data_IF_185377248603
#
_entry.id   IF_185377248603
#
_cell.length_a   1.000
_cell.length_b   1.000
_cell.length_c   1.000
_cell.angle_alpha   90.00
_cell.angle_beta   90.00
_cell.angle_gamma   90.00
#
_symmetry.space_group_name_H-M   'P 1'
#
loop_
_entity.id
_entity.type
_entity.pdbx_description
1 polymer ?
#
# COMPACT_ATOMS: atom_id res chain seq x y z
N UNK A 1 26.73 8.22 29.86
CA UNK A 1 26.57 8.96 28.35
C UNK A 1 26.45 6.79 27.88
N UNK A 2 25.72 6.44 27.16
CA UNK A 2 25.90 5.35 26.49
C UNK A 2 26.59 5.83 24.84
N UNK A 3 27.68 5.60 24.50
CA UNK A 3 28.45 5.82 23.53
C UNK A 3 27.66 5.01 22.01
N UNK A 4 26.75 5.47 21.34
CA UNK A 4 26.22 4.41 20.17
C UNK A 4 26.62 4.49 18.93
N UNK A 5 27.84 4.35 19.29
CA UNK A 5 28.44 4.42 17.94
C UNK A 5 28.61 5.35 16.63
N UNK A 6 29.40 5.44 15.87
CA UNK A 6 29.44 6.31 14.55
C UNK A 6 28.41 6.29 13.78
N UNK A 7 27.98 7.52 13.35
CA UNK A 7 27.59 7.75 12.00
C UNK A 7 28.08 8.66 10.83
N UNK A 8 28.08 7.90 9.77
CA UNK A 8 28.43 9.34 8.72
C UNK A 8 27.96 9.42 8.01
N UNK A 9 28.03 11.13 7.94
CA UNK A 9 26.96 12.06 7.08
C UNK A 9 27.82 12.51 6.06
N UNK A 10 26.79 12.66 5.11
CA UNK A 10 27.99 12.95 3.94
C UNK A 10 26.78 13.99 2.85
N UNK A 11 26.75 14.99 3.30
CA UNK A 11 26.06 16.38 2.57
C UNK A 11 26.97 17.46 2.02
N UNK A 12 26.72 18.25 0.96
CA UNK A 12 27.58 19.17 0.72
C UNK A 12 27.78 20.46 1.13
N UNK A 13 26.93 20.61 1.87
CA UNK A 13 25.95 22.44 2.99
C UNK A 13 26.75 21.92 3.80
N UNK A 14 27.24 23.00 4.41
CA UNK A 14 28.17 22.45 5.97
C UNK A 14 26.98 22.96 7.05
N UNK A 15 25.99 23.78 6.75
CA UNK A 15 25.03 23.89 7.17
C UNK A 15 24.58 23.02 7.78
N UNK A 16 24.18 21.90 7.08
CA UNK A 16 23.21 20.33 7.25
C UNK A 16 24.14 19.52 7.71
N UNK A 17 25.20 19.51 7.76
CA UNK A 17 26.26 18.48 8.32
C UNK A 17 26.74 18.75 9.43
N UNK A 18 26.56 20.13 10.17
CA UNK A 18 26.40 20.84 11.43
C UNK A 18 25.37 20.79 12.14
N UNK A 19 24.02 20.82 11.65
CA UNK A 19 22.38 20.71 12.34
C UNK A 19 22.69 19.29 12.50
N UNK A 20 23.06 18.17 11.44
CA UNK A 20 23.26 16.77 11.75
C UNK A 20 23.55 16.21 12.80
N UNK A 21 25.20 16.88 12.81
CA UNK A 21 26.58 16.49 13.89
C UNK A 21 25.79 16.96 15.21
N UNK A 22 25.14 18.02 15.56
CA UNK A 22 24.30 18.60 16.74
C UNK A 22 23.34 17.59 17.21
N UNK A 23 21.98 17.60 16.28
CA UNK A 23 21.43 16.49 16.40
C UNK A 23 21.22 14.58 17.29
N UNK A 24 22.33 14.51 16.02
CA UNK A 24 22.96 13.04 16.35
C UNK A 24 23.42 13.35 17.74
N UNK A 25 24.62 13.86 18.13
CA UNK A 25 25.49 14.19 19.86
C UNK A 25 24.91 14.24 20.28
N UNK A 26 23.35 14.93 20.41
CA UNK A 26 22.04 15.10 21.83
C UNK A 26 21.63 14.04 21.66
N UNK A 27 21.70 12.88 20.53
CA UNK A 27 21.09 11.46 20.83
C UNK A 27 22.12 10.24 21.31
N UNK A 28 23.32 10.92 21.47
CA UNK A 28 24.66 10.13 21.69
C UNK A 28 25.25 9.17 20.54
N UNK A 29 25.17 9.57 19.29
CA UNK A 29 26.00 9.64 18.56
C UNK A 29 27.31 10.20 18.55
N UNK A 30 28.09 9.61 18.04
CA UNK A 30 29.47 10.18 17.41
C UNK A 30 29.19 10.31 15.80
N UNK A 31 29.40 11.65 15.17
CA UNK A 31 29.45 11.94 13.77
C UNK A 31 30.96 12.00 12.96
N UNK A 32 31.32 11.45 11.71
CA UNK A 32 31.56 11.44 10.94
C UNK A 32 31.36 12.53 10.10
N UNK A 33 31.99 13.73 9.35
CA UNK A 33 31.26 14.46 8.36
C UNK A 33 32.10 14.43 7.05
N UNK A 34 31.26 14.08 5.65
CA UNK A 34 32.02 14.04 4.59
C UNK A 34 31.51 15.40 3.45
N UNK A 35 32.32 16.13 2.71
CA UNK A 35 31.43 16.94 1.79
C UNK A 35 30.89 16.31 0.42
N UNK A 36 31.44 15.33 -0.14
CA UNK A 36 31.05 14.87 -0.95
C UNK A 36 30.84 13.12 -0.76
N UNK A 37 30.90 12.62 -1.68
CA UNK A 37 30.62 11.22 -1.80
C UNK A 37 32.57 10.48 -2.30
N UNK A 38 33.49 11.18 -2.67
CA UNK A 38 34.94 10.54 -2.77
C UNK A 38 35.25 10.76 -1.24
N UNK A 39 35.45 12.04 -0.57
CA UNK A 39 35.17 12.05 0.91
C UNK A 39 34.76 10.84 1.46
N UNK A 40 33.44 10.79 1.67
CA UNK A 40 32.35 9.97 1.79
C UNK A 40 33.12 8.44 1.88
N UNK A 41 33.60 8.20 1.05
CA UNK A 41 34.34 6.59 0.56
C UNK A 41 35.49 6.69 1.27
N UNK A 42 36.37 7.71 1.46
CA UNK A 42 37.43 7.67 1.84
C UNK A 42 37.60 7.43 3.61
N UNK A 43 36.45 8.38 4.19
CA UNK A 43 36.31 8.42 5.52
C UNK A 43 35.58 6.60 5.72
N UNK A 44 34.83 6.17 5.33
CA UNK A 44 34.04 4.63 5.18
C UNK A 44 35.53 3.95 5.49
N UNK A 45 36.68 4.21 4.88
CA UNK A 45 37.67 3.18 5.36
C UNK A 45 38.30 3.45 6.53
N UNK A 46 38.55 4.71 7.19
CA UNK A 46 39.18 5.18 8.04
C UNK A 46 38.77 5.07 9.19
N UNK A 47 36.94 5.98 9.29
CA UNK A 47 36.19 5.62 10.43
C UNK A 47 35.20 4.38 11.02
N UNK A 48 35.21 3.67 10.29
CA UNK A 48 33.78 2.27 9.91
C UNK A 48 32.17 2.61 11.04
N UNK A 49 31.55 3.39 10.39
CA UNK A 49 30.65 3.89 10.76
C UNK A 49 29.75 2.82 10.69
N UNK A 50 28.73 3.16 11.25
CA UNK A 50 27.54 1.44 11.72
C UNK A 50 26.15 1.48 10.92
N UNK A 51 26.39 3.27 10.09
CA UNK A 51 25.01 3.80 9.21
C UNK A 51 25.55 4.83 8.52
N UNK A 52 25.14 5.45 7.13
CA UNK A 52 25.17 6.32 6.21
C UNK A 52 24.20 7.20 6.27
N UNK A 53 24.25 8.39 6.51
CA UNK A 53 23.23 9.53 5.84
C UNK A 53 23.76 10.10 4.90
N UNK A 54 23.39 9.89 3.63
CA UNK A 54 24.14 10.46 1.93
C UNK A 54 22.90 11.23 1.36
N UNK A 55 23.18 12.32 1.48
CA UNK A 55 22.21 13.38 0.27
C UNK A 55 22.82 12.94 -1.30
N UNK A 56 21.29 13.26 -1.81
CA UNK A 56 21.59 12.84 -3.56
C UNK A 56 22.20 13.56 -4.16
N UNK A 57 21.90 15.35 -3.80
CA UNK A 57 22.40 15.79 -5.14
C UNK A 57 23.49 16.85 -4.40
N UNK A 58 24.35 16.03 -4.82
CA UNK A 58 26.09 16.49 -4.28
C UNK A 58 26.55 16.94 -5.40
N UNK A 59 27.80 18.07 -5.73
CA UNK A 59 29.02 18.23 -6.26
C UNK A 59 29.71 17.26 -7.00
N UNK A 60 30.05 17.19 -8.36
CA UNK A 60 30.75 15.70 -8.50
C UNK A 60 30.30 14.51 -8.68
N UNK A 61 30.52 13.86 -7.49
CA UNK A 61 29.70 11.75 -7.60
C UNK A 61 28.54 12.31 -7.00
N UNK A 62 27.17 12.15 -7.48
CA UNK A 62 25.89 12.18 -7.20
C UNK A 62 25.81 11.18 -5.84
N UNK A 63 25.00 11.30 -4.81
CA UNK A 63 24.47 10.49 -3.90
C UNK A 63 24.30 9.32 -4.24
N UNK A 64 23.70 8.54 -5.65
CA UNK A 64 23.11 7.81 -5.42
C UNK A 64 24.41 6.86 -6.38
N UNK A 65 25.18 7.41 -6.91
CA UNK A 65 26.63 6.63 -7.51
C UNK A 65 27.75 6.27 -6.44
N UNK A 66 27.40 7.27 -5.17
CA UNK A 66 28.01 6.96 -4.03
C UNK A 66 27.41 6.08 -3.00
N UNK A 67 26.48 5.82 -3.13
CA UNK A 67 25.23 4.09 -2.37
C UNK A 67 26.05 3.36 -3.92
N UNK A 68 25.99 3.37 -4.76
CA UNK A 68 26.12 2.17 -5.11
C UNK A 68 28.13 1.73 -4.83
N UNK A 69 29.26 2.86 -4.85
CA UNK A 69 30.58 2.20 -4.92
C UNK A 69 30.15 1.68 -2.98
N UNK A 70 29.27 2.59 -2.27
CA UNK A 70 29.06 2.28 -0.30
C UNK A 70 28.73 0.82 -0.40
N UNK A 71 27.78 0.22 -1.17
CA UNK A 71 27.48 -1.49 -1.13
C UNK A 71 28.50 -2.47 -1.92
N UNK A 72 28.65 -1.88 -3.14
CA UNK A 72 30.28 -2.73 -3.26
C UNK A 72 31.25 -2.65 -2.18
N UNK A 73 31.86 -1.96 -0.99
CA UNK A 73 32.90 -2.38 -0.48
C UNK A 73 32.03 -3.16 0.86
N UNK A 74 31.14 -2.16 1.48
CA UNK A 74 30.41 -3.05 2.52
C UNK A 74 28.79 -2.84 2.15
N UNK A 75 28.47 -4.33 1.89
CA UNK A 75 26.90 -4.42 1.10
C UNK A 75 25.53 -4.55 2.44
N UNK A 76 26.69 -4.80 3.52
CA UNK A 76 25.58 -4.80 4.82
C UNK A 76 25.62 -3.92 5.90
N UNK A 77 26.04 -1.99 5.13
CA UNK A 77 26.11 -1.24 6.12
C UNK A 77 24.60 -0.81 5.47
N UNK A 78 23.69 -0.15 6.67
CA UNK A 78 22.44 0.63 6.07
C UNK A 78 23.06 2.16 5.40
N UNK A 79 21.86 2.37 4.62
CA UNK A 79 22.25 3.62 3.52
C UNK A 79 21.39 4.17 4.32
N UNK A 80 20.93 5.45 4.40
CA UNK A 80 20.02 6.28 4.50
C UNK A 80 19.87 7.74 3.51
N UNK A 81 19.19 7.68 2.49
CA UNK A 81 19.12 8.56 1.37
C UNK A 81 18.23 9.73 2.14
N UNK A 82 19.28 10.76 1.91
CA UNK A 82 18.44 12.33 1.53
C UNK A 82 18.38 13.45 0.75
N UNK A 83 16.86 13.78 0.41
CA UNK A 83 17.27 14.92 -0.74
C UNK A 83 15.98 15.86 -0.67
N UNK A 84 16.32 17.19 -0.63
CA UNK A 84 15.86 18.16 -0.91
C UNK A 84 15.00 18.41 -2.35
N UNK A 85 15.00 17.31 -3.27
CA UNK A 85 13.91 17.25 -3.63
C UNK A 85 13.58 15.84 -4.31
N UNK A 86 12.88 15.49 -3.32
CA UNK A 86 12.58 13.75 -3.57
C UNK A 86 11.11 13.73 -4.55
N UNK A 87 11.77 12.97 -5.70
CA UNK A 87 10.51 12.25 -6.91
C UNK A 87 10.97 10.69 -6.76
N UNK A 88 9.86 10.26 -6.85
CA UNK A 88 9.17 9.02 -6.64
C UNK A 88 10.70 8.08 -6.85
N UNK A 89 10.66 8.59 -8.44
CA UNK A 89 12.06 7.56 -9.51
C UNK A 89 13.26 7.57 -8.42
N UNK A 90 13.72 8.56 -7.84
CA UNK A 90 15.16 8.44 -6.74
C UNK A 90 15.20 7.75 -5.77
N UNK A 91 13.63 7.93 -4.72
CA UNK A 91 14.09 7.18 -3.91
C UNK A 91 14.01 5.61 -4.26
N UNK A 92 13.03 5.17 -5.52
CA UNK A 92 13.44 3.71 -6.12
C UNK A 92 14.64 3.08 -6.71
N UNK A 93 15.78 4.32 -6.99
CA UNK A 93 16.95 3.96 -7.71
C UNK A 93 18.20 3.67 -6.39
N UNK A 94 17.40 4.52 -5.59
CA UNK A 94 18.17 4.27 -3.92
C UNK A 94 17.91 2.82 -3.64
N UNK A 95 16.43 2.86 -3.30
CA UNK A 95 16.25 1.49 -2.81
C UNK A 95 16.42 0.17 -3.15
N UNK A 96 15.78 0.13 -4.82
CA UNK A 96 16.66 -1.02 -5.43
C UNK A 96 18.14 -1.51 -5.46
N UNK A 97 18.90 -0.32 -4.86
CA UNK A 97 20.79 -0.49 -5.17
C UNK A 97 20.69 -0.61 -3.72
N UNK A 98 19.65 -0.63 -3.21
CA UNK A 98 20.19 -1.47 -0.99
C UNK A 98 20.61 -0.25 -0.28
N UNK A 99 19.82 1.15 -0.44
CA UNK A 99 19.19 1.76 0.63
C UNK A 99 18.17 1.15 1.25
N UNK A 100 18.34 1.56 2.71
CA UNK A 100 17.83 0.99 4.03
C UNK A 100 16.29 1.67 3.87
N UNK A 101 16.56 3.20 3.57
CA UNK A 101 15.12 3.84 3.71
C UNK A 101 15.77 5.48 3.01
N UNK A 102 14.98 6.39 2.48
CA UNK A 102 14.94 7.47 1.88
C UNK A 102 13.99 8.39 3.14
N UNK A 103 14.68 9.66 2.97
CA UNK A 103 14.28 10.94 4.09
C UNK A 103 14.30 12.29 2.82
N UNK A 104 13.17 13.24 2.92
CA UNK A 104 12.99 14.20 2.04
C UNK A 104 13.36 15.11 2.86
N UNK A 105 13.97 16.27 2.36
CA UNK A 105 14.01 17.50 3.16
C UNK A 105 12.87 18.35 3.10
N UNK A 106 12.64 19.00 3.69
CA UNK A 106 13.18 20.01 4.87
C UNK A 106 13.61 18.87 6.34
N UNK A 107 14.71 18.29 6.75
CA UNK A 107 14.71 17.29 7.66
C UNK A 107 14.08 17.26 8.92
N UNK A 108 12.91 16.25 9.37
CA UNK A 108 12.04 16.26 10.49
C UNK A 108 13.46 15.55 11.35
N UNK A 109 13.48 15.79 12.41
CA UNK A 109 14.28 15.23 13.49
C UNK A 109 13.39 13.87 13.77
N UNK A 110 12.48 13.51 14.18
CA UNK A 110 11.74 12.51 14.52
C UNK A 110 11.78 11.40 13.43
N UNK A 111 11.54 11.59 12.24
CA UNK A 111 11.49 11.01 11.07
C UNK A 111 12.59 10.41 10.99
N UNK A 112 14.03 11.11 10.73
CA UNK A 112 15.48 10.95 10.93
C UNK A 112 15.91 9.30 11.62
N UNK A 113 15.67 10.61 13.16
CA UNK A 113 16.05 9.24 14.37
C UNK A 113 15.48 8.14 13.94
N UNK A 114 14.31 7.94 13.66
CA UNK A 114 13.14 7.25 13.37
C UNK A 114 13.85 6.05 12.76
N UNK A 115 14.51 6.19 11.63
CA UNK A 115 15.27 5.39 10.63
C UNK A 115 16.46 5.40 11.04
N UNK A 116 16.86 6.15 11.44
CA UNK A 116 17.99 5.27 12.05
C UNK A 116 18.40 3.87 13.07
N UNK A 117 17.31 3.90 14.10
CA UNK A 117 16.96 3.51 14.80
C UNK A 117 16.72 2.08 14.43
N UNK A 118 15.52 1.81 13.28
CA UNK A 118 15.39 0.97 12.51
C UNK A 118 16.52 0.35 11.57
N UNK A 119 17.47 1.17 11.29
CA UNK A 119 18.53 0.40 9.70
C UNK A 119 19.03 -0.09 10.90
N UNK A 120 19.51 0.57 11.97
CA UNK A 120 20.56 0.37 13.06
C UNK A 120 20.02 -0.95 13.98
N UNK A 121 18.61 -2.11 13.62
CA UNK A 121 18.27 -2.96 14.32
C UNK A 121 17.43 -2.42 15.72
N UNK A 122 18.20 -1.41 16.12
CA UNK A 122 17.37 -1.30 17.78
C UNK A 122 16.46 -2.22 17.85
N UNK A 123 15.98 -2.87 19.04
CA UNK A 123 15.43 -3.68 19.73
C UNK A 123 14.70 -3.01 20.30
N UNK A 124 13.55 -1.51 19.92
CA UNK A 124 12.78 -1.36 21.15
C UNK A 124 11.09 -1.79 20.21
N UNK A 125 11.48 -3.04 20.59
CA UNK A 125 10.25 -3.86 20.52
C UNK A 125 9.65 -3.98 22.02
N UNK A 126 8.47 -2.66 22.00
CA UNK A 126 8.42 -2.73 23.72
C UNK A 126 7.81 -4.19 24.52
N UNK A 127 8.39 -4.41 24.83
CA UNK A 127 7.92 -6.01 26.07
C UNK A 127 6.84 -5.03 26.68
N UNK A 128 5.79 -6.52 26.82
CA UNK A 128 4.21 -6.54 27.45
C UNK A 128 4.13 -5.92 28.92
N UNK A 129 4.60 -4.95 29.54
CA UNK A 129 3.94 -4.69 31.15
C UNK A 129 2.78 -4.50 31.47
N UNK A 130 1.86 -4.92 32.06
CA UNK A 130 0.99 -4.57 33.28
C UNK A 130 1.49 -3.29 33.66
N UNK A 131 0.08 -2.69 34.42
CA UNK A 131 -0.90 -2.34 35.41
C UNK A 131 0.14 -1.34 36.36
N UNK A 132 -0.72 -0.24 36.80
CA UNK A 132 0.12 0.15 38.30
C UNK A 132 0.39 2.14 37.97
N UNK A 133 -0.68 1.94 39.14
CA UNK A 133 -1.17 3.79 39.39
C UNK A 133 -0.14 4.76 39.62
N UNK A 134 -0.81 6.24 39.16
CA UNK A 134 0.40 7.13 40.23
C UNK A 134 0.23 8.32 39.15
N UNK A 135 -0.65 9.41 39.34
CA UNK A 135 0.25 10.44 39.37
C UNK A 135 1.24 11.42 37.79
N UNK A 136 0.53 11.97 37.02
CA UNK A 136 0.72 13.23 35.85
C UNK A 136 1.53 14.29 36.33
N UNK A 137 2.56 14.79 36.24
CA UNK A 137 2.74 15.98 35.95
C UNK A 137 2.43 16.82 34.81
N UNK A 138 2.45 18.10 34.26
CA UNK A 138 1.52 18.77 33.56
C UNK A 138 1.78 19.15 32.02
N UNK A 139 1.33 19.11 31.27
CA UNK A 139 1.05 19.59 29.75
C UNK A 139 1.82 20.75 29.51
N UNK A 140 3.19 20.93 28.41
CA UNK A 140 3.36 21.85 27.21
C UNK A 140 3.97 21.18 26.44
N UNK A 141 3.06 21.08 24.98
CA UNK A 141 3.17 21.19 23.70
C UNK A 141 3.67 19.75 23.15
N UNK A 142 2.73 19.44 22.00
CA UNK A 142 2.97 18.12 21.45
C UNK A 142 4.17 17.51 20.38
N UNK A 143 5.00 16.41 20.82
CA UNK A 143 5.97 16.18 20.08
C UNK A 143 5.18 15.33 18.93
N UNK A 144 5.65 15.54 17.60
CA UNK A 144 5.50 15.27 16.47
C UNK A 144 5.42 13.62 16.46
N UNK A 145 4.23 12.80 17.10
CA UNK A 145 4.46 11.28 17.06
C UNK A 145 5.11 10.50 15.86
N UNK A 146 5.68 9.18 15.97
CA UNK A 146 5.96 8.16 15.11
C UNK A 146 4.48 8.12 14.49
N UNK A 147 3.93 7.71 13.09
CA UNK A 147 2.61 7.65 12.49
C UNK A 147 2.03 6.73 13.72
N UNK A 148 0.98 6.85 14.31
CA UNK A 148 -0.32 6.82 14.67
C UNK A 148 -0.77 5.56 13.75
N UNK A 149 0.29 4.22 13.97
CA UNK A 149 -0.57 3.05 13.29
C UNK A 149 -1.79 3.04 14.34
N UNK A 150 -2.84 3.41 14.01
CA UNK A 150 -4.32 2.49 14.69
C UNK A 150 -4.20 1.27 14.37
N UNK A 151 -4.18 0.50 15.31
CA UNK A 151 -4.18 -1.19 14.86
C UNK A 151 -5.55 -1.11 14.77
N UNK A 152 -6.30 -1.63 13.44
CA UNK A 152 -7.77 -2.17 13.37
C UNK A 152 -7.56 -3.51 14.47
N UNK A 153 -7.54 -3.36 15.51
CA UNK A 153 -8.03 -4.25 16.67
C UNK A 153 -9.36 -4.60 16.21
N UNK A 154 -10.32 -5.39 15.91
CA UNK A 154 -11.45 -6.00 15.85
C UNK A 154 -11.53 -6.40 17.39
N UNK A 155 -12.02 -5.83 18.06
CA UNK A 155 -12.66 -5.87 19.62
C UNK A 155 -12.95 -7.55 19.12
N UNK A 156 -12.93 -8.65 20.53
CA UNK A 156 -13.46 -10.23 20.24
C UNK A 156 -14.64 -9.82 19.82
N UNK A 157 -15.11 -9.81 18.79
CA UNK A 157 -16.40 -9.81 18.08
C UNK A 157 -16.49 -11.52 17.88
N UNK A 158 -17.37 -12.20 17.76
CA UNK A 158 -17.81 -13.32 18.12
C UNK A 158 -17.11 -13.75 16.52
N UNK A 159 -16.11 -14.04 15.82
CA UNK A 159 -15.67 -14.28 14.55
C UNK A 159 -16.07 -15.58 14.54
N UNK A 160 -16.69 -16.20 14.18
CA UNK A 160 -17.02 -17.35 13.75
C UNK A 160 -16.63 -17.48 11.97
N UNK A 161 -15.69 -18.42 11.46
CA UNK A 161 -15.19 -18.88 10.35
C UNK A 161 -13.76 -20.03 10.87
N UNK A 162 -13.67 -19.94 9.31
CA UNK A 162 -11.96 -20.94 9.15
C UNK A 162 -10.85 -20.44 9.87
N UNK A 163 -10.33 -20.77 10.85
CA UNK A 163 -8.73 -20.69 11.44
C UNK A 163 -7.89 -20.46 10.23
N UNK A 164 -7.50 -19.28 10.20
CA UNK A 164 -6.34 -18.88 8.84
C UNK A 164 -4.96 -17.98 9.54
N UNK A 165 -3.63 -18.68 9.41
CA UNK A 165 -2.42 -17.81 9.81
C UNK A 165 -2.94 -16.64 9.32
N UNK A 166 -2.43 -15.32 10.27
CA UNK A 166 -1.57 -14.14 9.82
C UNK A 166 -0.63 -13.89 8.64
N UNK A 167 -0.72 -13.29 7.41
CA UNK A 167 0.48 -12.99 6.51
C UNK A 167 0.41 -11.91 6.17
N UNK A 168 2.00 -11.50 5.95
CA UNK A 168 2.70 -10.28 5.04
C UNK A 168 3.10 -10.81 3.77
N UNK A 169 3.72 -9.68 3.35
CA UNK A 169 5.02 -10.13 2.32
C UNK A 169 6.22 -10.02 3.40
N UNK A 170 6.95 -11.28 2.14
CA UNK A 170 8.70 -11.73 2.90
C UNK A 170 9.62 -10.57 3.31
N UNK A 171 8.94 -9.70 2.21
CA UNK A 171 10.07 -8.39 2.06
C UNK A 171 9.62 -7.48 1.65
N UNK A 172 9.94 -6.02 1.73
CA UNK A 172 9.84 -4.68 1.09
C UNK A 172 9.64 -4.70 -0.65
N UNK A 173 8.98 -4.21 -1.17
CA UNK A 173 9.00 -4.30 -2.42
C UNK A 173 8.10 -2.77 -3.41
N UNK A 174 8.62 -2.64 -4.30
CA UNK A 174 8.15 -1.33 -4.94
C UNK A 174 8.24 -1.62 -6.29
N UNK A 175 6.92 -0.71 -7.15
CA UNK A 175 6.22 -0.71 -8.31
C UNK A 175 6.12 0.71 -8.75
N UNK A 176 6.08 0.51 -10.11
CA UNK A 176 6.06 2.22 -10.74
C UNK A 176 4.24 2.11 -11.75
N UNK A 177 3.93 2.81 -11.46
CA UNK A 177 2.71 2.81 -12.50
C UNK A 177 2.55 4.38 -12.50
N UNK A 178 1.26 4.66 -13.83
CA UNK A 178 0.52 6.00 -13.99
C UNK A 178 -1.00 6.03 -12.78
N UNK A 179 -1.59 6.74 -12.33
CA UNK A 179 -2.66 6.72 -11.75
C UNK A 179 -4.13 6.83 -12.90
N UNK A 180 -5.02 5.76 -13.11
CA UNK A 180 -5.91 5.82 -14.56
C UNK A 180 -6.93 7.13 -14.47
N UNK A 181 -7.03 7.52 -13.37
CA UNK A 181 -7.82 9.01 -13.21
C UNK A 181 -6.97 10.61 -13.15
N UNK A 182 -6.20 10.53 -12.40
CA UNK A 182 -5.37 11.39 -11.81
C UNK A 182 -4.19 11.74 -13.64
N UNK A 183 -4.00 10.59 -14.04
CA UNK A 183 -2.83 10.32 -14.80
C UNK A 183 -1.74 10.92 -14.60
N UNK A 184 -1.28 10.89 -12.93
CA UNK A 184 0.03 11.00 -12.61
C UNK A 184 0.97 9.80 -12.46
N UNK A 185 2.26 9.86 -12.20
CA UNK A 185 3.06 8.78 -12.22
C UNK A 185 2.87 8.82 -10.39
N UNK A 186 2.59 7.42 -10.11
CA UNK A 186 2.87 6.81 -8.78
C UNK A 186 3.60 5.72 -8.48
N UNK A 187 4.50 5.57 -7.24
CA UNK A 187 5.18 4.48 -6.98
C UNK A 187 4.02 4.33 -5.44
N UNK A 188 4.68 2.49 -6.05
CA UNK A 188 3.58 1.78 -4.85
C UNK A 188 4.91 1.17 -3.86
N UNK A 189 5.00 1.70 -2.64
CA UNK A 189 6.03 0.55 -2.13
C UNK A 189 5.24 -0.09 -1.04
N UNK A 190 5.27 -1.26 -0.96
CA UNK A 190 4.86 -2.06 -0.19
C UNK A 190 5.53 -2.64 1.26
N UNK A 191 5.33 -2.59 2.13
CA UNK A 191 6.32 -2.98 3.88
C UNK A 191 5.48 -3.53 4.35
N UNK A 192 6.27 -4.97 4.76
CA UNK A 192 5.64 -5.70 5.60
C UNK A 192 5.10 -4.81 6.95
N UNK A 193 4.03 -5.36 7.33
CA UNK A 193 3.73 -5.23 8.58
C UNK A 193 3.63 -6.38 9.93
N UNK A 194 3.93 -5.83 11.56
CA UNK A 194 3.85 -6.99 11.95
C UNK A 194 2.20 -7.66 12.37
N UNK A 195 1.61 -8.61 13.14
CA UNK A 195 0.61 -9.35 13.14
C UNK A 195 -0.11 -8.32 13.82
N UNK A 196 -1.54 -8.12 13.84
CA UNK A 196 -2.92 -7.73 13.59
C UNK A 196 -2.69 -5.93 13.19
N UNK A 197 -1.83 -6.13 12.34
CA UNK A 197 -1.57 -4.45 11.88
C UNK A 197 -2.45 -4.28 11.12
N UNK A 198 -3.21 -5.50 10.18
CA UNK A 198 -4.16 -4.85 8.91
C UNK A 198 -3.82 -3.92 7.52
N UNK A 199 -4.52 -4.14 6.81
CA UNK A 199 -3.86 -3.00 5.59
C UNK A 199 -3.85 -1.91 5.73
N UNK A 200 -2.90 -1.19 5.27
CA UNK A 200 -2.86 0.24 5.45
C UNK A 200 -2.47 1.33 4.70
N UNK A 201 -2.62 2.32 3.92
CA UNK A 201 -2.15 3.11 2.99
C UNK A 201 -1.40 4.22 3.60
N UNK A 202 -0.66 5.51 2.97
CA UNK A 202 -0.38 6.48 3.27
C UNK A 202 0.56 7.35 2.24
N UNK A 203 0.23 8.68 2.36
CA UNK A 203 1.11 9.38 1.19
C UNK A 203 2.62 9.03 1.55
N UNK A 204 3.26 9.14 0.35
CA UNK A 204 4.62 9.37 0.51
C UNK A 204 5.31 10.21 1.73
N UNK A 205 4.77 11.28 1.38
CA UNK A 205 4.85 12.50 2.58
C UNK A 205 3.76 13.30 3.75
N UNK A 206 3.31 11.83 3.92
CA UNK A 206 2.35 12.04 4.58
C UNK A 206 2.78 11.22 6.27
N UNK A 207 2.59 11.72 7.46
CA UNK A 207 2.68 11.40 8.51
C UNK A 207 1.77 10.57 9.06
N UNK A 208 0.14 10.51 8.66
CA UNK A 208 -0.72 9.22 9.07
C UNK A 208 -1.23 8.30 8.37
N UNK A 209 -1.15 7.05 8.53
CA UNK A 209 -1.72 6.00 7.52
C UNK A 209 -3.14 5.98 8.11
N UNK A 210 -3.84 5.89 6.99
CA UNK A 210 -5.55 5.53 6.79
C UNK A 210 -4.95 3.90 6.43
N UNK A 211 -6.63 3.34 7.71
CA UNK A 211 -6.56 1.79 7.24
C UNK A 211 -7.69 1.67 6.20
N UNK A 212 -7.23 0.51 5.52
CA UNK A 212 -7.77 0.20 4.62
C UNK A 212 -9.85 -0.71 5.17
N UNK A 213 -10.10 0.37 5.37
CA UNK A 213 -11.39 0.12 6.57
C UNK A 213 -12.80 0.68 6.06
N UNK A 214 -14.04 0.35 5.79
CA UNK A 214 -15.34 0.72 5.48
C UNK A 214 -15.83 2.26 6.47
N UNK A 215 -14.65 2.59 7.25
CA UNK A 215 -14.92 3.84 7.71
C UNK A 215 -14.47 4.61 7.70
N UNK A 216 -13.21 4.87 6.48
CA UNK A 216 -12.51 5.36 5.77
C UNK A 216 -12.82 5.69 4.49
N UNK A 217 -13.94 4.75 4.15
CA UNK A 217 -13.83 5.22 2.49
C UNK A 217 -14.63 6.78 2.24
N UNK A 218 -14.41 7.29 1.55
CA UNK A 218 -14.96 8.54 1.20
C UNK A 218 -15.79 8.75 0.25
N UNK A 219 -15.21 8.05 -0.86
CA UNK A 219 -15.93 7.86 -2.28
C UNK A 219 -16.09 6.56 -2.74
N UNK A 220 -17.03 6.44 -3.35
CA UNK A 220 -17.05 5.19 -4.44
C UNK A 220 -17.66 5.66 -6.13
N UNK A 221 -17.57 6.76 -5.96
CA UNK A 221 -17.98 7.33 -7.55
C UNK A 221 -17.47 6.54 -8.93
N UNK A 222 -16.38 6.36 -8.87
CA UNK A 222 -15.54 5.62 -10.09
C UNK A 222 -14.77 4.66 -9.94
N UNK A 223 -14.38 5.25 -8.47
CA UNK A 223 -13.12 4.19 -7.70
C UNK A 223 -13.23 4.24 -6.15
N UNK A 224 -12.74 3.22 -5.16
CA UNK A 224 -12.74 2.89 -4.00
C UNK A 224 -12.08 3.97 -3.99
N UNK A 225 -12.19 4.82 -3.06
CA UNK A 225 -11.39 5.49 -2.24
C UNK A 225 -11.44 6.09 -0.37
N UNK A 226 -10.16 6.17 -0.35
CA UNK A 226 -10.17 6.26 1.53
C UNK A 226 -9.37 7.08 1.75
N UNK A 227 -9.89 8.28 2.95
CA UNK A 227 -9.72 9.18 3.36
C UNK A 227 -9.10 9.17 5.28
N UNK A 228 -8.15 9.76 5.56
CA UNK A 228 -8.38 10.41 6.99
C UNK A 228 -7.18 11.44 7.35
N UNK A 229 -7.56 11.76 8.03
CA UNK A 229 -6.86 13.63 7.99
C UNK A 229 -6.51 14.40 5.97
N UNK A 230 -5.08 14.56 6.37
CA UNK A 230 -4.50 14.92 5.36
C UNK A 230 -4.80 13.46 3.92
N UNK A 231 -4.36 12.40 4.58
CA UNK A 231 -3.91 10.96 3.82
C UNK A 231 -5.32 10.85 2.74
N UNK A 232 -5.32 10.58 1.87
CA UNK A 232 -6.41 10.18 0.90
C UNK A 232 -5.48 9.33 -0.29
N UNK A 233 -6.20 8.02 -0.60
CA UNK A 233 -5.82 7.42 -1.68
C UNK A 233 -6.96 6.61 -2.41
N UNK A 234 -7.25 7.04 -3.45
CA UNK A 234 -7.97 6.28 -4.94
C UNK A 234 -7.22 4.94 -5.24
N UNK A 235 -8.76 4.41 -6.23
CA UNK A 235 -8.35 3.39 -6.80
C UNK A 235 -7.47 2.13 -5.41
N UNK A 236 -7.86 1.63 -4.77
CA UNK A 236 -7.30 0.67 -4.32
C UNK A 236 -8.21 -0.66 -4.17
N UNK A 237 -9.20 -0.38 -4.68
CA UNK A 237 -10.02 -1.88 -5.65
C UNK A 237 -8.92 -2.76 -5.98
N UNK A 238 -8.17 -2.75 -6.59
CA UNK A 238 -7.33 -3.75 -7.96
C UNK A 238 -6.18 -4.63 -6.38
N UNK A 239 -5.20 -3.49 -5.70
CA UNK A 239 -4.50 -3.83 -5.10
C UNK A 239 -5.20 -4.60 -3.65
N UNK A 240 -6.43 -4.03 -3.49
CA UNK A 240 -7.09 -4.92 -2.37
C UNK A 240 -7.60 -6.13 -3.07
N UNK A 241 -7.98 -5.88 -4.30
CA UNK A 241 -8.35 -7.54 -4.81
C UNK A 241 -7.44 -8.91 -4.87
N UNK A 242 -6.36 -8.33 -5.07
CA UNK A 242 -4.77 -8.81 -5.24
C UNK A 242 -4.16 -9.66 -3.90
N UNK A 243 -4.26 -8.45 -2.27
CA UNK A 243 -4.14 -9.06 -1.38
C UNK A 243 -5.17 -9.48 -0.56
N UNK A 244 -6.17 -10.02 -1.31
CA UNK A 244 -7.46 -10.89 -0.48
C UNK A 244 -7.12 -12.09 -1.34
N UNK A 245 -7.05 -12.52 -2.58
CA UNK A 245 -6.63 -13.23 -3.61
C UNK A 245 -5.39 -14.33 -2.48
N UNK A 246 -3.93 -13.32 -2.56
CA UNK A 246 -3.17 -14.14 -1.61
C UNK A 246 -3.51 -13.97 0.03
N UNK A 247 -4.20 -13.74 0.15
CA UNK A 247 -5.16 -13.78 2.13
C UNK A 247 -3.98 -12.72 2.67
N UNK A 248 -3.44 -11.74 2.00
CA UNK A 248 -2.36 -11.00 3.15
C UNK A 248 -3.24 -9.86 3.85
N UNK A 249 -2.67 -10.15 4.58
CA UNK A 249 -3.53 -9.52 6.35
C UNK A 249 -3.01 -8.27 7.18
N UNK A 250 -1.42 -8.21 6.81
CA UNK A 250 -1.22 -6.77 7.49
C UNK A 250 0.30 -6.73 6.25
N UNK A 251 -0.11 -5.18 5.76
CA UNK A 251 0.77 -4.46 5.58
C UNK A 251 0.48 -2.98 4.99
N UNK A 252 1.74 -2.06 4.65
CA UNK A 252 1.78 -0.98 4.83
C UNK A 252 2.21 -0.55 3.08
N UNK A 253 1.04 0.12 2.58
CA UNK A 253 1.49 0.46 0.83
C UNK A 253 1.45 1.65 0.92
N UNK A 254 2.53 2.77 0.41
CA UNK A 254 3.10 3.65 0.61
C UNK A 254 2.56 4.57 -0.80
N UNK A 255 1.68 5.36 -1.44
CA UNK A 255 1.51 5.81 -2.67
C UNK A 255 1.05 7.25 -3.08
N UNK A 256 1.22 8.08 -3.86
CA UNK A 256 0.93 9.21 -3.85
C UNK A 256 -0.62 9.69 -4.54
N UNK A 257 -1.22 9.43 -3.60
CA UNK A 257 -2.93 10.00 -3.47
C UNK A 257 -3.88 8.59 -4.70
N UNK A 258 -3.07 8.06 -5.27
CA UNK A 258 -4.01 6.68 -6.30
C UNK A 258 -2.85 5.90 -6.33
N UNK A 259 -2.99 5.20 -6.57
CA UNK A 259 -2.90 3.56 -6.65
C UNK A 259 -2.42 2.86 -7.86
N UNK A 260 -1.22 3.08 -8.93
CA UNK A 260 -1.03 2.93 -10.10
C UNK A 260 -2.04 1.98 -10.41
N UNK A 261 -2.26 2.03 -11.89
CA UNK A 261 -3.16 1.87 -12.70
C UNK A 261 -3.46 0.25 -13.09
N UNK A 262 -1.78 0.09 -13.93
CA UNK A 262 -0.91 -0.89 -14.10
C UNK A 262 -1.26 -0.95 -15.80
N UNK A 263 -1.70 -2.04 -16.19
CA UNK A 263 -2.35 -2.98 -17.09
C UNK A 263 -4.44 -2.92 -17.03
N UNK A 264 -4.79 -2.15 -15.72
CA UNK A 264 -5.95 -2.17 -15.95
C UNK A 264 -6.21 -3.57 -15.10
N UNK A 265 -5.65 -4.59 -14.90
CA UNK A 265 -5.68 -5.87 -13.71
C UNK A 265 -5.34 -5.47 -12.38
N UNK A 266 -5.05 -7.10 -11.85
CA UNK A 266 -4.47 -6.80 -10.67
C UNK A 266 -3.41 -8.03 -11.02
N UNK A 267 -3.02 -8.31 -12.84
CA UNK A 267 -1.68 -9.49 -12.72
C UNK A 267 -0.46 -8.91 -12.54
N UNK A 268 -0.20 -7.71 -12.52
CA UNK A 268 1.31 -7.19 -11.73
C UNK A 268 1.59 -7.21 -10.38
N UNK A 269 0.19 -7.13 -9.61
CA UNK A 269 0.07 -7.17 -8.19
C UNK A 269 -0.09 -8.76 -7.63
N UNK A 270 -0.33 -9.24 -8.48
CA UNK A 270 0.31 -10.65 -8.57
C UNK A 270 1.32 -11.40 -8.70
N UNK A 271 2.13 -10.89 -9.79
CA UNK A 271 3.56 -11.27 -10.23
C UNK A 271 4.25 -11.04 -9.32
N UNK A 272 3.84 -9.48 -8.46
CA UNK A 272 5.29 -8.54 -7.67
C UNK A 272 5.27 -10.00 -6.62
N UNK A 273 3.76 -10.13 -5.73
CA UNK A 273 3.41 -10.70 -4.52
C UNK A 273 3.91 -12.35 -4.71
N UNK A 274 4.19 -12.72 -5.52
CA UNK A 274 5.07 -14.53 -6.07
C UNK A 274 6.30 -13.92 -6.02
N UNK A 275 6.62 -13.01 -6.62
CA UNK A 275 8.23 -12.59 -6.85
C UNK A 275 8.77 -12.51 -5.57
N UNK A 276 8.38 -11.76 -4.67
CA UNK A 276 8.41 -11.43 -3.53
C UNK A 276 8.76 -12.08 -2.37
N UNK A 277 7.25 -13.21 -2.39
CA UNK A 277 6.94 -14.27 -1.42
C UNK A 277 6.42 -13.62 -0.19
N UNK A 278 6.09 -14.69 0.68
CA UNK A 278 4.95 -14.48 1.38
C UNK A 278 5.78 -14.54 3.31
N UNK A 279 5.31 -14.16 4.09
CA UNK A 279 5.26 -14.66 5.53
C UNK A 279 4.28 -15.12 6.34
N UNK A 280 4.14 -16.02 6.71
CA UNK A 280 2.84 -16.87 7.64
C UNK A 280 3.09 -15.87 9.08
N UNK A 281 2.43 -15.30 9.82
CA UNK A 281 2.90 -14.52 11.27
C UNK A 281 2.07 -15.14 12.28
N UNK A 282 2.29 -15.21 13.50
CA UNK A 282 1.54 -15.96 14.38
C UNK A 282 0.54 -15.12 14.60
N UNK A 283 -0.86 -15.33 15.28
CA UNK A 283 -2.20 -14.67 15.68
C UNK A 283 -3.22 -15.43 15.17
N UNK A 284 -4.21 -15.31 15.78
CA UNK A 284 -5.67 -16.03 15.24
C UNK A 284 -6.07 -14.97 14.22
N UNK A 285 -6.54 -15.33 13.07
CA UNK A 285 -7.36 -14.83 11.71
C UNK A 285 -8.15 -15.47 11.64
N UNK A 286 -9.20 -14.86 11.42
CA UNK A 286 -10.69 -15.51 11.32
C UNK A 286 -11.75 -14.97 10.20
N UNK A 287 -11.91 -15.67 8.83
CA UNK A 287 -12.80 -15.34 8.24
C UNK A 287 -14.53 -15.15 8.70
N UNK A 288 -14.96 -14.39 7.87
CA UNK A 288 -16.28 -13.98 9.38
C UNK A 288 -17.20 -14.32 8.17
N UNK A 289 -18.33 -15.72 8.55
CA UNK A 289 -19.37 -16.27 7.91
C UNK A 289 -20.47 -15.64 8.47
N UNK A 290 -21.64 -14.93 7.92
CA UNK A 290 -23.12 -15.05 7.51
C UNK A 290 -23.50 -15.85 8.71
N UNK A 291 -24.47 -15.21 9.48
CA UNK A 291 -25.36 -16.49 9.99
C UNK A 291 -26.36 -16.26 9.17
N UNK A 292 -27.17 -15.02 8.78
CA UNK A 292 -28.14 -14.83 7.76
C UNK A 292 -28.08 -13.85 6.21
N UNK A 293 -28.79 -13.97 5.67
CA UNK A 293 -28.50 -13.28 4.51
C UNK A 293 -28.79 -11.85 4.17
N UNK A 294 -27.67 -11.20 4.00
CA UNK A 294 -27.93 -9.45 3.79
C UNK A 294 -27.91 -9.35 2.42
N UNK A 295 -28.92 -7.98 2.46
CA UNK A 295 -29.46 -7.79 0.73
C UNK A 295 -29.56 -5.88 0.97
N UNK A 296 -28.61 -5.51 -0.17
CA UNK A 296 -29.08 -4.48 -1.19
C UNK A 296 -29.40 -3.97 -2.51
N UNK A 297 -30.35 -2.93 -2.63
CA UNK A 297 -30.99 -3.16 -3.52
C UNK A 297 -31.31 -1.74 -3.98
N UNK A 298 -31.29 -1.03 -5.75
CA UNK A 298 -30.85 0.09 -6.10
C UNK A 298 -30.92 0.05 -7.12
N UNK A 299 -31.90 0.77 -7.96
CA UNK A 299 -32.49 0.42 -9.44
C UNK A 299 -32.47 -0.08 -10.17
N UNK A 300 -31.69 -0.79 -10.93
CA UNK A 300 -31.36 -1.93 -11.57
C UNK A 300 -29.95 -3.04 -10.78
N UNK A 301 -29.04 -2.60 -9.65
CA UNK A 301 -28.27 -3.28 -8.93
C UNK A 301 -29.08 -3.65 -8.01
N UNK A 302 -28.34 -5.08 -7.58
CA UNK A 302 -28.91 -5.56 -6.14
C UNK A 302 -27.77 -6.36 -5.99
N UNK A 303 -26.96 -6.41 -4.82
CA UNK A 303 -26.55 -7.67 -4.12
C UNK A 303 -26.91 -8.49 -3.05
N UNK A 304 -26.29 -9.55 -2.69
CA UNK A 304 -27.65 -10.56 -1.64
C UNK A 304 -25.28 -11.24 -1.01
N UNK A 305 -25.78 -10.95 -0.23
CA UNK A 305 -24.79 -12.01 0.77
C UNK A 305 -25.29 -12.80 1.58
N UNK A 306 -25.46 -14.19 1.22
CA UNK A 306 -25.70 -15.43 1.76
C UNK A 306 -24.88 -16.07 2.90
N UNK A 307 -25.57 -17.05 3.85
CA UNK A 307 -24.11 -17.84 4.60
C UNK A 307 -23.66 -18.93 3.53
N UNK A 308 -22.88 -19.38 3.57
CA UNK A 308 -22.14 -20.45 3.01
C UNK A 308 -21.04 -20.71 3.40
N UNK A 309 -20.51 -22.13 3.37
CA UNK A 309 -18.81 -22.68 3.82
C UNK A 309 -17.94 -22.26 2.70
N UNK A 310 -17.88 -21.64 1.91
CA UNK A 310 -17.07 -21.33 0.99
C UNK A 310 -17.30 -19.25 0.85
N UNK A 311 -16.09 -18.84 0.22
CA UNK A 311 -16.21 -17.31 -0.52
C UNK A 311 -16.74 -18.03 -1.68
N UNK A 312 -17.56 -17.21 -2.16
CA UNK A 312 -18.01 -17.34 -3.89
C UNK A 312 -18.64 -16.62 -4.44
N UNK A 313 -18.56 -15.75 -5.67
CA UNK A 313 -19.29 -14.36 -5.93
C UNK A 313 -19.95 -14.79 -7.55
N UNK A 314 -21.24 -14.82 -7.50
CA UNK A 314 -22.23 -15.06 -8.54
C UNK A 314 -22.22 -13.59 -9.14
N UNK A 315 -21.62 -13.38 -10.28
CA UNK A 315 -21.77 -12.11 -11.01
C UNK A 315 -22.34 -12.22 -12.27
N UNK A 316 -23.73 -10.63 -12.34
CA UNK A 316 -24.21 -10.71 -13.93
C UNK A 316 -24.26 -9.43 -13.95
N UNK A 317 -23.83 -9.26 -15.02
CA UNK A 317 -23.60 -7.95 -15.70
C UNK A 317 -24.64 -7.56 -16.67
N UNK A 318 -25.16 -6.75 -17.53
CA UNK A 318 -26.07 -6.39 -18.77
C UNK A 318 -26.23 -5.04 -19.19
N UNK A 319 -24.81 -4.70 -19.80
CA UNK A 319 -24.53 -3.75 -20.80
C UNK A 319 -25.58 -3.87 -22.14
N UNK A 320 -25.19 -2.41 -22.79
CA UNK A 320 -25.80 -2.81 -24.76
C UNK A 320 -24.68 -3.25 -24.84
N UNK A 321 -24.92 -3.80 -26.17
CA UNK A 321 -23.73 -4.35 -27.09
C UNK A 321 -23.00 -3.16 -27.31
N UNK A 322 -21.72 -3.55 -27.40
CA UNK A 322 -21.42 -5.17 -27.95
C UNK A 322 -20.90 -5.93 -26.55
N UNK A 323 -21.00 -5.06 -25.13
CA UNK A 323 -20.46 -6.35 -23.91
C UNK A 323 -21.76 -7.13 -23.61
N UNK A 324 -23.36 -6.90 -23.77
CA UNK A 324 -24.15 -7.60 -23.35
C UNK A 324 -24.80 -8.21 -22.34
N UNK A 325 -25.09 -9.18 -22.01
CA UNK A 325 -25.06 -9.77 -20.80
C UNK A 325 -24.39 -10.90 -20.66
N UNK A 326 -23.78 -10.69 -19.43
CA UNK A 326 -22.71 -11.60 -19.17
C UNK A 326 -22.46 -12.50 -17.81
N UNK A 327 -22.81 -13.55 -16.97
CA UNK A 327 -22.78 -13.88 -15.45
C UNK A 327 -21.04 -14.81 -16.05
N UNK A 328 -20.83 -14.56 -14.88
CA UNK A 328 -19.87 -15.94 -13.97
C UNK A 328 -19.89 -16.26 -12.95
N UNK A 329 -19.45 -17.14 -12.02
CA UNK A 329 -19.10 -17.73 -10.94
C UNK A 329 -17.98 -18.10 -10.72
N UNK A 330 -17.44 -17.28 -9.37
CA UNK A 330 -16.30 -17.54 -9.21
C UNK A 330 -16.38 -17.78 -7.76
N UNK A 331 -15.23 -18.85 -7.48
CA UNK A 331 -14.81 -19.39 -5.70
C UNK A 331 -13.55 -19.52 -5.72
N UNK A 332 -13.30 -18.41 -4.29
CA UNK A 332 -12.09 -17.92 -4.16
C UNK A 332 -11.47 -19.21 -2.92
N UNK A 333 -10.85 -20.34 -3.54
CA UNK A 333 -10.36 -21.24 -2.60
C UNK A 333 -8.93 -21.26 -2.27
N UNK A 334 -8.27 -20.30 -3.68
CA UNK A 334 -7.15 -20.68 -3.55
C UNK A 334 -6.62 -19.57 -4.53
N UNK A 335 -5.30 -18.90 -4.25
CA UNK A 335 -4.85 -18.06 -4.85
C UNK A 335 -4.20 -18.09 -6.10
N UNK A 336 -3.95 -19.37 -6.43
CA UNK A 336 -4.11 -19.98 -8.16
C UNK A 336 -5.33 -19.69 -9.19
N UNK A 337 -5.96 -20.07 -8.44
CA UNK A 337 -7.45 -20.08 -9.36
C UNK A 337 -7.68 -18.08 -9.44
N UNK A 338 -7.72 -17.63 -8.53
CA UNK A 338 -7.28 -15.98 -8.86
C UNK A 338 -6.49 -15.33 -9.75
N UNK A 339 -5.55 -15.33 -9.57
CA UNK A 339 -4.26 -15.72 -10.59
C UNK A 339 -4.89 -15.71 -11.99
N UNK A 340 -5.68 -16.95 -12.00
CA UNK A 340 -5.74 -17.82 -13.64
C UNK A 340 -6.94 -16.82 -13.92
N UNK A 341 -7.89 -16.69 -13.40
CA UNK A 341 -8.96 -16.44 -14.05
C UNK A 341 -9.98 -15.41 -13.61
N UNK A 342 -9.12 -14.15 -12.65
CA UNK A 342 -9.88 -12.88 -12.48
C UNK A 342 -8.66 -11.83 -12.44
N UNK A 343 -7.83 -12.05 -11.81
CA UNK A 343 -6.28 -11.07 -11.61
C UNK A 343 -6.26 -10.53 -12.88
N UNK A 344 -6.52 -11.16 -14.35
CA UNK A 344 -5.94 -10.92 -15.48
C UNK A 344 -7.23 -9.63 -16.24
N UNK A 345 -8.29 -9.61 -15.84
CA UNK A 345 -9.64 -9.07 -16.01
C UNK A 345 -9.34 -7.31 -15.98
N UNK A 346 -9.03 -6.63 -17.15
CA UNK A 346 -8.84 -5.42 -17.26
C UNK A 346 -10.31 -4.87 -17.04
N UNK A 347 -9.86 -3.79 -16.46
CA UNK A 347 -10.97 -2.26 -16.58
C UNK A 347 -11.44 -2.04 -17.67
N UNK A 348 -12.79 -1.34 -17.81
CA UNK A 348 -12.85 -1.10 -19.12
C UNK A 348 -13.92 -0.14 -19.08
N UNK A 349 -13.93 0.70 -20.10
CA UNK A 349 -14.71 2.15 -20.51
C UNK A 349 -15.58 2.24 -22.10
N UNK A 350 -16.75 2.75 -21.97
CA UNK A 350 -16.92 3.00 -23.56
C UNK A 350 -16.22 4.85 -23.72
N UNK A 351 -16.42 4.72 -25.12
CA UNK A 351 -16.27 5.70 -26.38
C UNK A 351 -17.43 7.05 -25.82
N UNK A 352 -18.37 6.43 -25.90
CA UNK A 352 -19.53 7.82 -25.31
C UNK A 352 -18.89 8.19 -23.91
N UNK A 353 -18.69 7.63 -23.05
CA UNK A 353 -18.18 8.05 -21.53
C UNK A 353 -16.85 8.97 -21.49
N UNK A 354 -16.36 8.57 -22.16
CA UNK A 354 -14.80 8.97 -21.85
C UNK A 354 -14.79 10.93 -22.35
N UNK A 355 -15.32 11.65 -23.33
CA UNK A 355 -15.52 13.29 -23.27
C UNK A 355 -16.57 13.57 -22.15
N UNK A 356 -17.31 12.96 -21.54
CA UNK A 356 -17.75 13.36 -20.10
C UNK A 356 -16.72 13.20 -19.02
N UNK A 357 -15.90 11.87 -18.79
CA UNK A 357 -14.92 11.59 -17.71
C UNK A 357 -13.72 12.35 -17.65
N UNK A 358 -13.21 13.06 -18.76
CA UNK A 358 -12.23 13.87 -19.34
C UNK A 358 -12.77 15.48 -18.98
N UNK A 359 -13.92 15.91 -19.44
CA UNK A 359 -14.35 17.26 -18.89
C UNK A 359 -14.92 17.10 -17.11
N UNK A 360 -14.05 16.34 -16.28
CA UNK A 360 -14.83 15.92 -14.92
C UNK A 360 -13.23 15.82 -14.57
N UNK A 361 -11.67 15.98 -15.44
CA UNK A 361 -10.39 15.76 -14.85
C UNK A 361 -10.61 14.25 -14.63
N UNK A 362 -11.40 13.10 -14.92
CA UNK A 362 -10.97 11.69 -14.74
C UNK A 362 -10.35 11.46 -15.88
N UNK A 363 -10.12 9.81 -15.33
CA UNK A 363 -9.41 8.88 -16.99
C UNK A 363 -7.91 9.91 -17.80
N UNK A 364 -7.52 10.98 -17.10
CA UNK A 364 -6.58 11.26 -17.75
C UNK A 364 -4.97 10.53 -17.84
N UNK A 365 -4.96 9.56 -17.07
CA UNK A 365 -4.23 8.19 -17.34
C UNK A 365 -5.35 7.30 -18.23
N UNK A 366 -5.65 7.19 -18.49
CA UNK A 366 -5.91 6.12 -19.59
C UNK A 366 -5.16 6.57 -20.29
N UNK A 367 -4.61 5.10 -21.21
CA UNK A 367 -3.98 4.30 -22.13
C UNK A 367 -4.44 3.35 -23.10
N UNK A 368 -4.48 3.60 -24.60
CA UNK A 368 -4.89 1.75 -24.44
C UNK A 368 -4.10 0.76 -24.47
N UNK A 369 -3.43 0.93 -23.22
CA UNK A 369 -2.96 -0.79 -23.06
C UNK A 369 -3.31 -0.74 -21.94
N UNK A 370 -3.85 -0.02 -20.52
CA UNK A 370 -4.28 0.08 -19.24
C UNK A 370 -5.73 0.06 -19.08
N UNK A 371 -6.87 -0.02 -20.08
CA UNK A 371 -7.99 -0.72 -20.05
C UNK A 371 -8.56 -1.44 -21.08
N UNK A 372 -9.59 -1.84 -21.49
CA UNK A 372 -10.29 -1.69 -22.19
C UNK A 372 -11.47 -1.26 -23.10
N UNK A 373 -11.56 0.13 -24.27
CA UNK A 373 -12.32 0.17 -24.83
C UNK A 373 -13.12 -0.07 -25.40
N UNK A 374 -14.52 0.27 -25.13
CA UNK A 374 -15.64 -0.64 -26.32
C UNK A 374 -16.60 0.91 -26.82
N UNK A 375 -16.36 0.55 -28.26
CA UNK A 375 -17.22 1.18 -29.30
C UNK A 375 -18.46 0.93 -29.61
N UNK A 376 -18.87 0.82 -31.12
CA UNK A 376 -20.03 0.52 -31.32
C UNK A 376 -20.30 -0.82 -31.42
N UNK A 377 -18.97 -1.28 -32.15
CA UNK A 377 -18.96 -2.57 -32.78
C UNK A 377 -17.97 -3.59 -32.19
N UNK A 378 -17.33 -3.64 -31.03
CA UNK A 378 -16.89 -3.82 -30.18
C UNK A 378 -15.26 -3.44 -29.19
N UNK A 379 -14.57 -4.21 -28.49
CA UNK A 379 -13.50 -3.44 -27.83
C UNK A 379 -12.36 -3.02 -29.25
N UNK A 380 -12.33 -1.43 -28.75
CA UNK A 380 -11.33 -0.88 -30.06
C UNK A 380 -9.71 -0.78 -29.81
N UNK A 381 -9.21 -1.17 -28.76
CA UNK A 381 -8.18 -0.97 -28.16
C UNK A 381 -6.95 -2.19 -28.14
N UNK A 382 -7.77 -3.01 -27.94
CA UNK A 382 -6.94 -4.58 -27.83
C UNK A 382 -8.06 -5.99 -27.97
N UNK A 383 -7.97 -6.59 -28.03
CA UNK A 383 -8.11 -7.92 -27.88
C UNK A 383 -8.85 -8.63 -26.30
N UNK A 384 -9.85 -8.80 -26.09
CA UNK A 384 -10.45 -9.54 -24.82
C UNK A 384 -9.28 -10.66 -24.33
N UNK A 385 -8.93 -10.83 -23.19
CA UNK A 385 -8.11 -11.67 -22.70
C UNK A 385 -9.42 -13.12 -21.99
N UNK A 386 -10.63 -12.78 -22.24
CA UNK A 386 -11.12 -13.66 -21.56
C UNK A 386 -12.51 -12.90 -22.73
N UNK A 387 -13.50 -13.59 -22.93
CA UNK A 387 -15.00 -13.47 -24.16
C UNK A 387 -15.90 -12.79 -22.77
N UNK A 388 -15.58 -13.39 -21.19
CA UNK A 388 -16.58 -12.73 -20.46
C UNK A 388 -15.58 -11.56 -19.60
N UNK A 389 -14.53 -10.79 -19.89
CA UNK A 389 -13.72 -10.22 -19.69
C UNK A 389 -14.17 -9.00 -18.51
N UNK A 390 -14.94 -8.38 -18.95
CA UNK A 390 -16.29 -7.28 -18.49
C UNK A 390 -16.49 -7.88 -16.86
N UNK A 391 -17.36 -9.00 -16.68
CA UNK A 391 -17.67 -9.49 -15.60
C UNK A 391 -16.74 -9.98 -14.53
N UNK A 392 -15.94 -10.74 -15.30
CA UNK A 392 -14.51 -11.08 -14.37
C UNK A 392 -13.66 -10.00 -13.68
N UNK A 393 -13.82 -8.97 -13.88
CA UNK A 393 -13.29 -7.50 -13.63
C UNK A 393 -14.08 -6.55 -12.67
N UNK A 394 -15.80 -7.13 -12.30
CA UNK A 394 -16.29 -7.01 -12.02
C UNK A 394 -16.39 -7.60 -10.61
N UNK A 395 -15.90 -8.90 -10.67
CA UNK A 395 -15.90 -10.14 -9.48
C UNK A 395 -14.65 -9.33 -8.92
N UNK A 396 -13.43 -9.36 -9.85
CA UNK A 396 -12.43 -8.71 -9.20
C UNK A 396 -12.53 -7.17 -8.44
N UNK A 397 -13.35 -6.98 -8.72
CA UNK A 397 -13.72 -5.33 -8.00
C UNK A 397 -14.39 -5.55 -6.86
N UNK A 398 -15.31 -6.64 -6.87
CA UNK A 398 -16.19 -6.87 -5.74
C UNK A 398 -15.25 -7.56 -4.91
N UNK A 399 -13.88 -8.28 -5.14
CA UNK A 399 -13.37 -8.93 -3.86
C UNK A 399 -12.61 -8.42 -3.42
N UNK A 400 -12.10 -7.00 -3.63
CA UNK A 400 -11.31 -5.91 -3.21
C UNK A 400 -12.10 -5.12 -2.84
N UNK A 401 -13.20 -4.43 -2.69
CA UNK A 401 -14.40 -3.87 -2.23
C UNK A 401 -14.86 -4.29 -0.42
N UNK A 402 -15.33 -5.93 -0.87
CA UNK A 402 -15.59 -6.27 0.31
C UNK A 402 -14.44 -6.90 1.43
N UNK A 403 -13.13 -7.08 1.01
CA UNK A 403 -11.88 -6.58 1.52
C UNK A 403 -11.59 -6.18 2.79
N UNK A 404 -12.19 -4.38 2.31
CA UNK A 404 -12.74 -3.30 3.47
C UNK A 404 -13.22 -3.45 4.64
N UNK A 405 -13.75 -4.82 5.05
CA UNK A 405 -14.24 -5.23 6.38
C UNK A 405 -13.20 -5.52 7.22
N UNK A 406 -11.68 -5.47 6.74
CA UNK A 406 -10.54 -6.13 7.19
C UNK A 406 -10.25 -7.84 7.60
N UNK A 407 -11.25 -8.59 7.13
CA UNK A 407 -11.48 -9.73 7.08
C UNK A 407 -12.15 -10.16 5.66
N UNK A 408 -11.38 -11.66 5.57
CA UNK A 408 -11.82 -12.58 4.29
C UNK A 408 -13.45 -12.43 5.16
N UNK A 409 -14.34 -12.42 4.20
CA UNK A 409 -15.88 -13.50 4.52
C UNK A 409 -16.07 -14.56 3.90
N UNK A 410 -16.89 -15.50 4.43
CA UNK A 410 -17.15 -17.25 3.93
C UNK A 410 -18.69 -17.11 3.75
N UNK A 411 -18.85 -16.58 2.43
CA UNK A 411 -20.52 -16.23 2.22
C UNK A 411 -20.59 -16.69 0.50
N UNK A 412 -21.59 -16.83 0.36
CA UNK A 412 -21.84 -16.47 -1.08
C UNK A 412 -22.28 -15.42 -1.67
N UNK A 413 -21.77 -14.23 -2.12
CA UNK A 413 -22.02 -13.58 -2.92
C UNK A 413 -22.73 -13.32 -3.76
N UNK A 414 -24.18 -13.15 -4.56
CA UNK A 414 -24.83 -12.80 -5.75
C UNK A 414 -24.92 -11.61 -6.38
N UNK A 415 -24.80 -10.90 -7.02
CA UNK A 415 -24.14 -9.77 -7.34
C UNK A 415 -24.97 -9.26 -8.83
N UNK A 416 -25.91 -8.29 -9.03
CA UNK A 416 -26.82 -8.23 -10.11
C UNK A 416 -26.12 -6.59 -10.26
N UNK A 417 -25.26 -5.82 -11.62
CA UNK A 417 -24.78 -4.77 -12.08
C UNK A 417 -24.84 -3.52 -10.90
N UNK A 418 -23.74 -4.38 -10.11
CA UNK A 418 -23.30 -3.65 -8.97
C UNK A 418 -22.03 -2.99 -8.88
N UNK A 419 -21.63 -2.43 -8.08
CA UNK A 419 -20.33 -1.34 -8.51
C UNK A 419 -20.14 -0.78 -6.94
N UNK A 420 -18.86 -0.16 -6.61
CA UNK A 420 -18.61 0.41 -5.61
C UNK A 420 -19.13 0.61 -4.29
N UNK A 421 -20.54 1.52 -4.88
CA UNK A 421 -21.20 2.19 -3.76
C UNK A 421 -22.16 0.83 -3.17
N UNK A 422 -22.33 0.36 -4.31
CA UNK A 422 -23.31 -1.29 -3.47
C UNK A 422 -22.78 -2.13 -2.62
N UNK A 423 -21.25 -2.36 -3.28
CA UNK A 423 -20.46 -3.43 -2.49
C UNK A 423 -20.39 -2.64 -0.91
N UNK A 424 -19.68 -1.55 -0.96
CA UNK A 424 -19.56 -0.54 0.36
C UNK A 424 -20.79 -0.52 1.19
N UNK A 425 -21.82 -0.40 0.70
CA UNK A 425 -23.06 -0.30 1.24
C UNK A 425 -23.58 -1.81 1.86
N UNK A 426 -23.58 -2.85 1.50
CA UNK A 426 -23.76 -3.98 1.45
C UNK A 426 -22.97 -4.41 2.98
N UNK A 427 -21.83 -4.21 2.78
CA UNK A 427 -20.45 -4.42 3.93
C UNK A 427 -21.12 -3.60 4.96
N UNK A 428 -21.32 -2.40 5.09
CA UNK A 428 -21.70 -1.22 6.13
C UNK A 428 -22.89 -2.36 6.55
N UNK A 429 -23.52 -2.85 6.47
CA UNK A 429 -24.97 -3.58 6.69
C UNK A 429 -24.37 -4.65 7.35
N UNK A 430 -23.29 -5.50 6.09
CA UNK A 430 -22.74 -6.52 7.06
C UNK A 430 -21.75 -6.36 8.72
N UNK A 431 -21.33 -5.60 8.79
CA UNK A 431 -20.47 -4.64 9.96
C UNK A 431 -21.86 -4.69 10.54
N UNK A 432 -22.88 -4.07 10.55
CA UNK A 432 -23.51 -4.03 12.00
C UNK A 432 -24.28 -4.88 12.66
N UNK A 433 -24.38 -6.10 11.77
CA UNK A 433 -24.81 -7.38 12.12
C UNK A 433 -23.95 -8.35 12.97
N UNK A 434 -22.35 -7.83 12.99
CA UNK A 434 -21.55 -8.42 13.54
C UNK A 434 -20.90 -8.15 14.82
#
# INVERSE_FOLDING_TARGET
MTDRGTILVVDDEASIRKSLEGVLGDEGYSCALAVDGEDALSKLASVRPELVLLDIWMPGMDGIETLRRIKEVRPDIPVIMISGHATISTAIKATKMGAADFIEKPLELDLLLGSIRRALGGADALPPAAGGDGAAPPDTMPRGGVPELKSVVFERQTLRGARMPQRTLARSAVMYGQGLHSGKKSGLILEPLGPDSGIHFVGVSDNRAVPAHLEYVESTGWATTIRLGSTHVATIEHVMSALNGYGVSNLLIKCNGEVPVFDGSSAEFCSLFEEVGFENQAGEWYQVALKEPVRIEAGKASILLAPSDSFEIDYTLEYPAPVGRQRFVFRLDDPAAYRKEIAPARTFGFVKDIGMLQRQGLALGGRFDNFILFGEDGPINDALRFPDEPVRHKIMDAIGDLYLLGRRLQCRVVAHMTGHSHNISVMKKVRELL
#
